data_IF_372961542532
#
_entry.id   IF_372961542532
#
_cell.length_a   1.000
_cell.length_b   1.000
_cell.length_c   1.000
_cell.angle_alpha   90.00
_cell.angle_beta   90.00
_cell.angle_gamma   90.00
#
_symmetry.space_group_name_H-M   'P 1'
#
loop_
_entity.id
_entity.type
_entity.pdbx_description
1 polymer ?
#
# COMPACT_ATOMS: atom_id res chain seq x y z
N UNK A 1 -44.81 65.96 43.65
CA UNK A 1 -45.64 65.05 42.57
C UNK A 1 -44.42 65.95 41.45
N UNK A 2 -44.02 64.86 40.82
CA UNK A 2 -42.92 64.60 39.52
C UNK A 2 -41.76 65.06 39.94
N UNK A 3 -40.81 64.64 39.62
CA UNK A 3 -40.19 63.58 37.94
C UNK A 3 -38.88 63.43 37.64
N UNK A 4 -37.99 62.31 38.09
CA UNK A 4 -36.66 62.34 37.67
C UNK A 4 -36.25 60.81 37.77
N UNK A 5 -36.47 59.81 37.08
CA UNK A 5 -35.79 58.28 36.75
C UNK A 5 -35.21 58.65 35.73
N UNK A 6 -33.56 58.45 36.12
CA UNK A 6 -32.77 57.73 35.36
C UNK A 6 -32.50 56.27 34.60
N UNK A 7 -32.80 56.78 32.99
CA UNK A 7 -33.05 55.60 32.32
C UNK A 7 -31.34 55.21 32.14
N UNK A 8 -30.82 53.73 32.61
CA UNK A 8 -29.69 52.78 32.15
C UNK A 8 -30.07 52.29 31.12
N UNK A 9 -28.98 52.51 29.96
CA UNK A 9 -28.96 51.67 28.84
C UNK A 9 -28.09 50.19 29.35
N UNK A 10 -28.80 48.85 28.91
CA UNK A 10 -28.03 47.59 28.94
C UNK A 10 -27.74 47.46 27.50
N UNK A 11 -26.51 47.42 27.33
CA UNK A 11 -25.75 46.82 26.24
C UNK A 11 -25.76 45.31 26.41
N UNK A 12 -26.38 44.39 25.27
CA UNK A 12 -26.70 43.17 25.35
C UNK A 12 -25.30 42.52 24.30
N UNK A 13 -24.23 41.82 25.06
CA UNK A 13 -23.15 41.27 24.33
C UNK A 13 -23.74 39.76 23.58
N UNK A 14 -23.56 40.00 22.52
CA UNK A 14 -24.21 38.38 21.74
C UNK A 14 -22.80 37.32 21.68
N UNK A 15 -22.64 36.39 22.69
CA UNK A 15 -21.43 35.54 21.91
C UNK A 15 -22.39 34.80 20.98
N UNK A 16 -21.07 34.76 19.77
CA UNK A 16 -21.18 33.98 18.72
C UNK A 16 -20.47 32.35 19.30
N UNK A 17 -20.77 31.23 19.36
CA UNK A 17 -20.52 29.92 19.35
C UNK A 17 -20.23 29.81 17.79
N UNK A 18 -18.54 29.95 17.96
CA UNK A 18 -17.99 28.89 16.33
C UNK A 18 -18.34 27.69 17.17
N UNK A 19 -18.70 26.84 16.15
CA UNK A 19 -19.29 25.45 15.92
C UNK A 19 -17.82 25.26 14.55
N UNK A 20 -16.82 24.58 15.37
CA UNK A 20 -15.68 24.23 14.29
C UNK A 20 -16.23 23.10 13.76
N UNK A 21 -16.93 23.12 12.26
CA UNK A 21 -16.94 21.61 11.56
C UNK A 21 -15.25 21.00 11.72
N UNK A 22 -14.98 20.41 11.77
CA UNK A 22 -14.12 19.22 11.31
C UNK A 22 -14.40 18.73 10.37
N UNK A 23 -13.01 18.93 9.02
CA UNK A 23 -13.41 18.40 7.56
C UNK A 23 -13.98 17.00 7.62
N UNK A 24 -15.11 16.56 6.99
CA UNK A 24 -15.48 15.17 6.58
C UNK A 24 -14.38 14.93 5.43
N UNK A 25 -13.28 14.09 5.92
CA UNK A 25 -12.32 13.59 5.04
C UNK A 25 -11.18 13.38 5.63
N UNK A 26 -11.01 12.71 6.57
CA UNK A 26 -9.62 12.29 7.12
C UNK A 26 -9.27 11.58 6.58
N UNK A 27 -8.06 11.69 4.87
CA UNK A 27 -6.94 10.43 4.63
C UNK A 27 -6.01 10.33 5.23
N UNK A 28 -6.03 9.05 5.79
CA UNK A 28 -4.29 8.56 6.67
C UNK A 28 -3.60 8.09 5.34
N UNK A 29 -2.38 8.65 5.57
CA UNK A 29 -1.21 7.96 4.37
C UNK A 29 -0.49 7.55 5.66
N UNK A 30 -0.12 6.03 4.86
CA UNK A 30 0.50 4.89 4.74
C UNK A 30 1.68 4.76 4.23
N UNK A 31 3.22 4.48 4.92
CA UNK A 31 4.22 3.80 4.19
C UNK A 31 4.34 2.73 3.73
N UNK A 32 4.79 2.39 2.72
CA UNK A 32 4.80 0.65 2.63
C UNK A 32 6.61 1.01 2.90
N UNK A 33 7.00 -0.28 3.47
CA UNK A 33 8.32 -0.29 3.91
C UNK A 33 8.27 -2.21 3.74
N UNK A 34 9.75 -2.30 2.82
CA UNK A 34 10.38 -3.72 3.18
C UNK A 34 11.25 -3.45 4.12
N UNK A 35 11.76 -4.75 4.42
CA UNK A 35 12.67 -4.89 6.06
C UNK A 35 13.38 -6.16 5.90
N UNK A 36 14.60 -6.06 5.99
CA UNK A 36 15.88 -6.82 6.02
C UNK A 36 16.23 -6.95 7.52
N UNK A 37 17.04 -7.60 7.92
CA UNK A 37 18.26 -8.01 9.06
C UNK A 37 18.62 -5.95 9.11
N UNK A 38 19.54 -5.65 8.05
CA UNK A 38 20.14 -4.60 8.47
C UNK A 38 19.09 -3.12 7.75
N UNK A 39 18.15 -3.82 6.96
CA UNK A 39 18.06 -2.73 5.49
C UNK A 39 16.03 -2.16 5.75
N UNK A 40 16.21 -1.15 5.50
CA UNK A 40 14.59 -0.61 5.77
C UNK A 40 13.95 0.03 4.91
N UNK A 41 13.20 0.06 3.59
CA UNK A 41 13.48 0.30 2.51
C UNK A 41 11.61 0.82 2.11
N UNK A 42 11.80 2.49 2.19
CA UNK A 42 10.07 2.73 1.89
C UNK A 42 10.01 2.93 0.34
N UNK A 43 9.21 2.19 0.07
CA UNK A 43 8.91 1.32 -1.55
C UNK A 43 7.56 1.99 -1.91
N UNK A 44 6.46 2.11 -1.27
CA UNK A 44 5.16 2.62 -1.82
C UNK A 44 4.19 4.01 -0.56
N UNK A 45 2.90 4.38 -1.06
CA UNK A 45 2.58 4.69 -0.14
C UNK A 45 1.32 4.57 -0.15
N UNK A 46 0.38 4.95 0.96
CA UNK A 46 -0.73 4.32 0.92
C UNK A 46 -1.61 5.10 1.06
N UNK A 47 -2.69 5.64 0.18
CA UNK A 47 -3.43 7.00 1.05
C UNK A 47 -4.89 5.98 1.39
N UNK A 48 -5.34 5.67 2.95
CA UNK A 48 -6.92 5.26 2.85
C UNK A 48 -7.81 6.33 3.02
N UNK A 49 -8.72 6.02 2.69
CA UNK A 49 -10.38 6.61 2.75
C UNK A 49 -11.06 6.12 3.68
N UNK A 50 -11.84 6.67 4.22
CA UNK A 50 -12.79 6.85 4.92
C UNK A 50 -13.79 5.62 4.81
N UNK A 51 -13.87 5.26 3.38
CA UNK A 51 -14.94 4.26 2.89
C UNK A 51 -14.26 2.75 2.83
N UNK A 52 -13.13 2.77 3.71
CA UNK A 52 -12.46 1.77 2.74
C UNK A 52 -11.53 1.17 1.78
N UNK A 53 -11.86 2.21 0.39
CA UNK A 53 -10.92 2.28 -0.23
C UNK A 53 -9.42 2.93 0.13
N UNK A 54 -8.85 2.40 -0.75
CA UNK A 54 -7.42 2.81 -0.97
C UNK A 54 -6.57 3.50 -2.15
N UNK A 55 -5.72 4.70 -2.29
CA UNK A 55 -4.76 4.89 -3.25
C UNK A 55 -3.24 4.37 -3.16
N UNK A 56 -3.05 3.85 -4.14
CA UNK A 56 -1.34 3.26 -4.11
C UNK A 56 -0.60 4.06 -5.17
N UNK A 57 1.07 4.05 -4.70
CA UNK A 57 1.79 4.94 -5.54
C UNK A 57 2.98 4.39 -4.86
N UNK A 58 4.18 4.01 -5.77
CA UNK A 58 5.54 3.58 -5.90
C UNK A 58 6.48 4.67 -5.37
N UNK A 59 7.05 4.88 -4.29
CA UNK A 59 8.15 5.91 -3.92
C UNK A 59 9.27 5.67 -5.56
N UNK A 60 9.51 6.74 -5.99
CA UNK A 60 10.15 6.41 -7.29
C UNK A 60 11.35 6.20 -6.94
N UNK A 61 11.47 7.48 -6.02
CA UNK A 61 13.44 7.36 -5.41
C UNK A 61 13.64 5.78 -5.06
N UNK A 62 12.79 4.95 -4.79
CA UNK A 62 13.59 3.27 -4.58
C UNK A 62 13.70 2.56 -5.56
N UNK A 63 13.50 2.94 -6.54
CA UNK A 63 13.60 2.64 -7.87
C UNK A 63 13.91 2.55 -9.15
N UNK A 64 14.98 2.21 -9.57
CA UNK A 64 15.56 2.12 -10.82
C UNK A 64 14.43 1.63 -12.16
N UNK A 65 15.04 2.04 -13.01
CA UNK A 65 14.85 1.22 -14.07
C UNK A 65 15.44 -0.06 -14.65
N UNK A 66 14.60 -1.09 -15.25
CA UNK A 66 15.38 -1.99 -15.73
C UNK A 66 14.74 -2.45 -16.96
N UNK A 67 15.01 -2.45 -18.22
CA UNK A 67 14.32 -3.15 -19.09
C UNK A 67 14.23 -4.24 -19.52
N UNK A 68 13.02 -4.74 -18.99
CA UNK A 68 12.78 -6.04 -19.30
C UNK A 68 11.81 -6.45 -20.51
N UNK A 69 11.72 -7.49 -21.51
CA UNK A 69 10.86 -7.41 -22.73
C UNK A 69 9.93 -6.05 -23.35
N UNK A 70 11.52 -5.42 -24.07
CA UNK A 70 10.59 -3.57 -24.01
C UNK A 70 10.02 -2.95 -23.73
N UNK A 71 9.80 -3.44 -22.22
CA UNK A 71 9.02 -2.25 -21.01
C UNK A 71 10.12 -2.14 -20.13
N UNK A 72 10.06 -0.97 -19.02
CA UNK A 72 10.80 -0.46 -18.45
C UNK A 72 9.94 -0.91 -16.62
N UNK A 73 10.65 -1.43 -16.55
CA UNK A 73 10.42 -2.18 -14.55
C UNK A 73 11.25 -1.26 -13.70
N UNK A 74 10.36 -1.22 -12.67
CA UNK A 74 10.76 -0.49 -11.50
C UNK A 74 11.63 -1.55 -10.81
N UNK A 75 12.69 -1.53 -10.79
CA UNK A 75 13.58 -2.54 -9.33
C UNK A 75 13.94 -2.10 -8.62
N UNK A 76 14.31 -2.32 -7.29
CA UNK A 76 14.82 -2.22 -6.37
C UNK A 76 16.34 -2.92 -6.47
N UNK A 77 17.52 -2.54 -6.57
CA UNK A 77 18.98 -2.89 -6.62
C UNK A 77 19.47 -3.63 -5.10
N UNK A 78 19.40 -5.06 -5.87
CA UNK A 78 20.24 -5.61 -5.02
C UNK A 78 21.46 -6.08 -5.33
N UNK A 79 22.87 -6.41 -4.80
CA UNK A 79 23.80 -6.65 -5.21
C UNK A 79 24.18 -8.10 -6.05
N UNK A 80 23.10 -9.18 -5.61
CA UNK A 80 22.34 -10.51 -6.15
C UNK A 80 21.52 -10.34 -7.06
N UNK A 81 20.56 -9.72 -6.46
CA UNK A 81 19.42 -10.00 -7.02
C UNK A 81 18.70 -8.67 -7.07
N UNK A 82 17.71 -8.43 -7.97
CA UNK A 82 16.94 -7.17 -7.93
C UNK A 82 15.44 -7.70 -8.14
N UNK A 83 14.73 -6.56 -7.19
CA UNK A 83 13.45 -6.82 -7.17
C UNK A 83 12.95 -6.01 -7.64
N UNK A 84 11.76 -6.54 -8.81
CA UNK A 84 11.04 -5.49 -9.59
C UNK A 84 9.88 -5.77 -9.47
N UNK A 85 8.72 -4.61 -9.38
CA UNK A 85 7.32 -4.50 -9.37
C UNK A 85 6.71 -4.87 -10.74
N UNK A 86 5.85 -5.74 -10.49
CA UNK A 86 4.85 -6.27 -11.31
C UNK A 86 3.43 -5.79 -10.99
N UNK A 87 3.16 -4.39 -11.78
CA UNK A 87 1.70 -4.41 -11.72
C UNK A 87 0.51 -5.35 -11.93
N UNK A 88 -0.49 -5.39 -11.30
CA UNK A 88 -1.27 -6.17 -11.00
C UNK A 88 -2.21 -6.20 -13.19
N UNK A 89 -2.60 -6.76 -13.55
CA UNK A 89 -2.79 -6.65 -15.06
C UNK A 89 -4.40 -6.79 -14.86
N UNK A 90 -5.41 -6.81 -14.18
CA UNK A 90 -6.64 -6.51 -14.28
C UNK A 90 -7.40 -5.94 -13.49
N UNK A 91 -8.81 -5.89 -13.39
CA UNK A 91 -9.49 -4.88 -12.68
C UNK A 91 -9.06 -5.60 -11.07
N UNK A 92 -9.23 -4.55 -10.17
CA UNK A 92 -9.43 -5.09 -8.72
C UNK A 92 -9.84 -3.88 -8.03
N UNK A 93 -10.19 -3.70 -6.58
CA UNK A 93 -11.32 -2.79 -6.21
C UNK A 93 -10.41 -1.88 -5.63
N UNK A 94 -9.43 -2.25 -4.94
CA UNK A 94 -8.81 -1.29 -4.21
C UNK A 94 -9.48 -0.88 -2.45
N UNK A 95 -10.01 -2.12 -2.76
CA UNK A 95 -10.78 -2.09 -1.10
C UNK A 95 -10.59 -2.77 0.16
N UNK A 96 -10.29 -2.36 1.33
CA UNK A 96 -9.76 -3.17 2.47
C UNK A 96 -10.90 -3.49 3.20
N UNK A 97 -12.23 -3.55 2.64
CA UNK A 97 -13.49 -3.83 3.52
C UNK A 97 -13.25 -5.91 3.94
N UNK A 98 -13.34 -6.27 2.96
CA UNK A 98 -13.06 -7.78 2.90
C UNK A 98 -11.65 -8.27 3.66
N UNK A 99 -10.49 -7.67 3.61
CA UNK A 99 -9.32 -8.21 4.08
C UNK A 99 -8.32 -7.31 3.24
N UNK A 100 -6.77 -8.03 3.20
CA UNK A 100 -6.15 -6.90 2.58
C UNK A 100 -5.40 -7.45 1.16
N UNK A 101 -6.00 -8.06 0.79
CA UNK A 101 -5.78 -9.06 -0.46
C UNK A 101 -5.18 -8.12 -1.51
N UNK A 102 -6.51 -7.18 -1.94
CA UNK A 102 -5.80 -5.92 -2.65
C UNK A 102 -4.90 -5.57 -2.69
N UNK A 103 -4.38 -4.82 -1.47
CA UNK A 103 -2.94 -3.82 -1.14
C UNK A 103 -1.87 -5.11 -1.54
N UNK A 104 -2.03 -6.80 -1.20
CA UNK A 104 -1.30 -7.62 -1.56
C UNK A 104 -0.94 -8.03 -2.97
N UNK A 105 -1.55 -7.07 -4.02
CA UNK A 105 -2.09 -7.11 -5.53
C UNK A 105 -1.15 -6.42 -5.81
N UNK A 106 -1.22 -5.14 -5.49
CA UNK A 106 -0.55 -3.85 -5.81
C UNK A 106 0.99 -3.83 -5.46
N UNK A 107 1.28 -4.75 -4.37
CA UNK A 107 2.50 -4.85 -3.98
C UNK A 107 3.18 -6.70 -4.69
N UNK A 108 2.98 -6.61 -5.90
CA UNK A 108 3.68 -7.97 -6.75
C UNK A 108 4.98 -7.53 -6.81
N UNK A 109 5.92 -8.74 -6.86
CA UNK A 109 7.22 -8.55 -7.50
C UNK A 109 7.57 -9.41 -8.19
N UNK A 110 8.86 -9.35 -8.44
CA UNK A 110 9.40 -10.79 -8.93
C UNK A 110 11.01 -10.35 -9.07
N UNK A 111 11.88 -10.99 -8.63
CA UNK A 111 13.43 -11.15 -8.79
C UNK A 111 13.94 -11.60 -9.95
N UNK A 112 14.96 -11.27 -10.07
CA UNK A 112 15.90 -11.19 -11.21
C UNK A 112 17.39 -11.36 -10.80
N UNK A 113 18.42 -12.42 -11.18
CA UNK A 113 19.60 -11.78 -11.07
C UNK A 113 20.15 -10.53 -11.55
N UNK A 114 21.13 -9.78 -10.82
CA UNK A 114 21.58 -8.36 -11.20
C UNK A 114 22.34 -8.50 -12.32
N UNK A 115 22.80 -9.24 -12.92
CA UNK A 115 23.35 -9.31 -14.23
C UNK A 115 22.54 -9.99 -15.31
N UNK A 116 21.13 -10.55 -14.84
CA UNK A 116 20.32 -10.93 -16.25
C UNK A 116 19.36 -10.32 -16.75
N UNK A 117 19.26 -10.23 -17.83
CA UNK A 117 18.42 -9.45 -18.78
C UNK A 117 17.06 -9.74 -19.03
N UNK A 118 16.73 -11.00 -18.80
CA UNK A 118 15.14 -11.28 -18.72
C UNK A 118 14.26 -11.34 -16.68
N UNK A 119 13.32 -11.22 -16.69
CA UNK A 119 12.63 -11.61 -15.98
C UNK A 119 12.28 -13.43 -16.02
N UNK A 120 11.65 -14.33 -14.99
CA UNK A 120 11.29 -15.29 -14.75
C UNK A 120 10.30 -14.91 -13.96
N UNK A 121 8.87 -15.24 -14.31
CA UNK A 121 7.33 -15.22 -13.68
C UNK A 121 7.20 -16.53 -12.44
N UNK A 122 8.41 -17.27 -12.30
CA UNK A 122 8.44 -18.53 -11.91
C UNK A 122 8.92 -18.11 -10.01
N UNK A 123 9.90 -16.78 -10.52
CA UNK A 123 10.35 -15.90 -9.19
C UNK A 123 9.53 -15.20 -8.49
N UNK A 124 8.10 -15.16 -8.52
CA UNK A 124 7.37 -14.36 -7.60
C UNK A 124 7.33 -14.30 -6.61
N UNK A 125 7.07 -13.01 -5.96
CA UNK A 125 7.12 -12.56 -5.09
C UNK A 125 6.10 -11.85 -4.18
N UNK A 126 4.79 -12.37 -3.28
CA UNK A 126 4.22 -12.33 -2.26
C UNK A 126 4.28 -12.00 -0.87
N UNK A 127 3.70 -10.97 -0.38
CA UNK A 127 3.48 -10.70 0.77
C UNK A 127 2.41 -11.03 1.50
N UNK A 128 2.01 -11.80 1.92
CA UNK A 128 0.99 -11.53 2.66
C UNK A 128 0.60 -11.29 3.90
N UNK A 129 -0.12 -10.15 3.82
CA UNK A 129 -0.54 -9.10 4.85
C UNK A 129 -1.14 -9.75 6.07
N UNK A 130 -1.08 -9.48 7.19
CA UNK A 130 -2.29 -9.53 8.36
C UNK A 130 -2.12 -8.38 8.81
N UNK A 131 -3.07 -7.99 9.76
CA UNK A 131 -3.18 -6.56 10.37
C UNK A 131 -2.57 -7.01 12.27
N UNK A 132 -1.63 -5.93 12.31
CA UNK A 132 -1.26 -5.84 13.58
C UNK A 132 -1.05 -4.70 14.04
N UNK A 133 -2.28 -4.86 14.88
CA UNK A 133 -2.57 -3.21 15.82
C UNK A 133 -3.01 -2.07 14.61
N UNK A 134 -2.29 -1.34 15.00
CA UNK A 134 -2.63 0.15 13.32
C UNK A 134 -1.54 -0.11 12.66
N UNK A 135 -0.97 -1.95 12.09
CA UNK A 135 0.27 -1.33 11.18
C UNK A 135 -0.78 -2.87 10.17
N UNK A 136 -0.33 -2.72 8.98
CA UNK A 136 0.11 -4.13 8.08
C UNK A 136 1.26 -4.36 8.30
N UNK A 137 1.09 -6.08 8.38
CA UNK A 137 2.87 -6.70 8.64
C UNK A 137 2.36 -7.94 7.13
N UNK A 138 3.50 -7.99 6.45
CA UNK A 138 3.21 -8.94 5.63
C UNK A 138 4.70 -10.14 5.91
N UNK A 139 4.57 -11.34 5.72
CA UNK A 139 5.34 -12.25 5.54
C UNK A 139 5.49 -12.39 4.01
N UNK A 140 6.42 -12.52 3.67
CA UNK A 140 7.07 -13.39 1.84
C UNK A 140 6.44 -14.29 1.99
N UNK A 141 5.91 -15.01 0.56
CA UNK A 141 5.94 -16.10 -0.03
C UNK A 141 6.79 -16.10 -1.09
N UNK A 142 7.31 -17.11 -1.94
CA UNK A 142 7.07 -17.84 -3.40
C UNK A 142 5.54 -17.88 -3.72
N UNK A 143 5.74 -17.47 -5.39
CA UNK A 143 5.43 -18.29 -6.04
C UNK A 143 5.09 -18.48 -7.74
N UNK A 144 4.69 -19.18 -8.50
CA UNK A 144 4.31 -18.96 -9.83
C UNK A 144 3.52 -18.23 -10.32
N UNK A 145 4.31 -16.87 -10.89
CA UNK A 145 3.64 -15.95 -11.10
C UNK A 145 2.64 -16.08 -12.62
N UNK A 146 2.95 -16.94 -13.50
CA UNK A 146 2.28 -17.22 -14.62
C UNK A 146 0.86 -17.57 -14.43
N UNK A 147 0.83 -17.87 -13.40
CA UNK A 147 -0.66 -17.91 -12.37
C UNK A 147 -1.57 -16.48 -13.16
N UNK A 148 -0.78 -15.15 -13.38
CA UNK A 148 -1.66 -14.48 -14.00
C UNK A 148 -1.14 -13.96 -15.01
N UNK A 149 -0.46 -15.22 -16.08
CA UNK A 149 -0.56 -14.49 -17.37
C UNK A 149 -1.58 -15.00 -18.10
N UNK A 150 -3.10 -15.11 -17.93
CA UNK A 150 -4.16 -15.34 -18.50
C UNK A 150 -5.08 -14.71 -17.79
N UNK A 151 -5.78 -13.62 -18.24
CA UNK A 151 -7.13 -13.06 -17.46
C UNK A 151 -7.88 -14.10 -16.69
N UNK A 152 -8.72 -14.10 -15.34
CA UNK A 152 -9.28 -14.76 -14.59
C UNK A 152 -10.51 -14.74 -15.20
N UNK A 153 -11.48 -16.07 -15.05
CA UNK A 153 -13.21 -15.56 -15.28
C UNK A 153 -13.94 -14.19 -15.47
N UNK A 154 -14.58 -13.76 -15.52
CA UNK A 154 -15.56 -12.53 -15.56
C UNK A 154 -16.07 -12.43 -13.97
N UNK A 155 -15.50 -11.47 -13.42
CA UNK A 155 -16.02 -11.31 -11.62
C UNK A 155 -15.45 -11.81 -10.58
N UNK A 156 -14.32 -12.67 -11.26
CA UNK A 156 -12.88 -13.13 -10.64
C UNK A 156 -11.65 -12.16 -10.14
N UNK A 157 -11.34 -10.90 -9.31
CA UNK A 157 -10.84 -10.26 -9.11
C UNK A 157 -9.54 -10.60 -8.22
N UNK A 158 -9.54 -12.02 -7.73
CA UNK A 158 -8.48 -12.53 -7.17
C UNK A 158 -7.83 -13.77 -7.33
N UNK A 159 -7.43 -13.95 -8.48
CA UNK A 159 -7.23 -15.21 -8.55
C UNK A 159 -6.12 -16.36 -7.73
N UNK A 160 -5.17 -15.36 -7.42
CA UNK A 160 -3.93 -16.44 -6.32
C UNK A 160 -4.39 -16.27 -4.91
N UNK A 161 -4.76 -17.69 -4.79
CA UNK A 161 -5.16 -18.55 -4.01
C UNK A 161 -4.06 -19.11 -3.15
N UNK A 162 -3.99 -18.98 -1.61
CA UNK A 162 -3.14 -20.05 -0.86
C UNK A 162 -2.49 -20.97 -1.16
N UNK A 163 -3.13 -22.31 -1.91
CA UNK A 163 -2.61 -23.46 -2.37
C UNK A 163 -1.34 -22.74 -3.33
N UNK A 164 -1.03 -21.79 -4.02
CA UNK A 164 -0.02 -21.96 -5.18
C UNK A 164 0.70 -20.75 -4.16
N UNK A 165 0.78 -20.08 -2.92
CA UNK A 165 1.64 -19.57 -2.24
C UNK A 165 2.99 -20.75 -1.48
N UNK A 166 4.08 -20.29 -1.84
CA UNK A 166 4.85 -21.29 -0.63
C UNK A 166 5.52 -20.14 0.48
N UNK A 167 5.37 -19.95 1.26
CA UNK A 167 5.95 -19.47 2.71
C UNK A 167 7.68 -19.57 2.29
N UNK A 168 8.56 -18.39 2.48
CA UNK A 168 9.78 -18.35 2.12
C UNK A 168 10.25 -18.10 3.41
N UNK A 169 11.75 -18.96 3.08
CA UNK A 169 12.35 -18.73 4.37
C UNK A 169 13.62 -17.33 4.19
N UNK A 170 13.25 -16.65 5.24
CA UNK A 170 13.46 -15.62 5.55
C UNK A 170 15.04 -15.18 5.40
N UNK A 171 15.91 -16.45 5.26
CA UNK A 171 16.94 -16.03 5.38
C UNK A 171 17.63 -16.38 4.11
N UNK A 172 16.98 -16.87 3.41
CA UNK A 172 17.19 -16.50 1.82
C UNK A 172 16.79 -15.71 1.00
N UNK A 173 16.61 -14.81 1.61
CA UNK A 173 15.83 -13.69 1.00
C UNK A 173 15.95 -11.66 1.72
N UNK A 174 17.00 -10.94 1.04
CA UNK A 174 17.14 -9.73 1.83
C UNK A 174 15.96 -8.92 2.50
N UNK A 175 14.69 -9.13 2.02
CA UNK A 175 13.84 -8.06 2.21
C UNK A 175 12.34 -9.07 2.38
N UNK A 176 12.90 -9.81 3.32
CA UNK A 176 11.44 -11.04 3.67
C UNK A 176 10.50 -10.43 4.59
N UNK A 177 10.36 -9.03 5.15
CA UNK A 177 9.31 -8.47 5.58
C UNK A 177 8.54 -7.31 4.59
N UNK A 178 6.90 -7.23 4.91
CA UNK A 178 6.83 -5.85 4.46
C UNK A 178 5.71 -5.51 5.79
N UNK A 179 6.05 -4.02 5.81
CA UNK A 179 5.36 -3.16 6.91
C UNK A 179 4.57 -2.03 6.00
N UNK A 180 3.07 -1.92 6.54
CA UNK A 180 2.55 -0.71 6.23
C UNK A 180 2.02 0.12 7.68
N UNK A 181 2.40 1.32 8.04
CA UNK A 181 2.00 2.07 8.61
C UNK A 181 2.63 3.89 8.43
#
# INVERSE_FOLDING_TARGET
MAFMMARLAAAAAAAAALTLSLPAGAEEVRQVWLEGSDVRLAIAEVTLRNDGTYEFALVPAAFENHFLSMRPFRCIEGAERHLCHVPYPYAISRDLSDGLTDLEYDLLFVWKGAGEYGINMWNGMYWKLERDDDRFVGVLHEMDMDALSVPPPDGEMRPIRPAILTEADPDDHPLPRLVVE
#
